data_IF_455580547203
#
_entry.id   IF_455580547203
#
_cell.length_a   1.000
_cell.length_b   1.000
_cell.length_c   1.000
_cell.angle_alpha   90.00
_cell.angle_beta   90.00
_cell.angle_gamma   90.00
#
_symmetry.space_group_name_H-M   'P 1'
#
loop_
_entity.id
_entity.type
_entity.pdbx_description
1 polymer ?
#
# COMPACT_ATOMS: atom_id res chain seq x y z
N UNK A 1 37.83 18.94 5.77
CA UNK A 1 37.41 17.86 5.22
C UNK A 1 36.09 16.90 5.05
N UNK A 2 35.10 17.35 4.42
CA UNK A 2 34.34 16.20 4.24
C UNK A 2 34.73 15.44 3.52
N UNK A 3 34.32 13.96 3.96
CA UNK A 3 34.99 12.76 3.31
C UNK A 3 33.84 12.39 2.97
N UNK A 4 34.07 11.84 1.39
CA UNK A 4 33.45 11.33 0.22
C UNK A 4 32.73 9.70 0.59
N UNK A 5 33.02 9.13 1.61
CA UNK A 5 32.68 8.00 2.27
C UNK A 5 31.23 8.66 3.50
N UNK A 6 30.93 9.64 3.77
CA UNK A 6 30.12 10.59 4.60
C UNK A 6 28.55 10.68 3.36
N UNK A 7 29.19 11.10 1.88
CA UNK A 7 28.24 10.83 0.64
C UNK A 7 27.67 9.87 0.47
N UNK A 8 28.34 9.18 0.30
CA UNK A 8 27.80 7.91 -0.19
C UNK A 8 26.71 7.12 1.12
N UNK A 9 27.14 6.72 2.22
CA UNK A 9 26.03 6.66 3.00
C UNK A 9 24.94 7.27 3.64
N UNK A 10 24.85 8.10 3.25
CA UNK A 10 23.78 9.27 3.35
C UNK A 10 22.48 9.06 2.04
N UNK A 11 23.30 8.28 0.70
CA UNK A 11 21.78 8.15 0.13
C UNK A 11 21.49 7.08 0.04
N UNK A 12 21.87 6.12 0.73
CA UNK A 12 21.56 4.67 1.24
C UNK A 12 20.49 4.97 2.09
N UNK A 13 20.36 6.00 3.15
CA UNK A 13 19.50 5.81 4.46
C UNK A 13 18.47 6.01 3.58
N UNK A 14 18.07 7.13 2.37
CA UNK A 14 16.42 7.43 2.09
C UNK A 14 16.08 5.59 1.03
N UNK A 15 16.59 5.30 0.68
CA UNK A 15 16.10 3.54 0.28
C UNK A 15 16.22 2.41 1.16
N UNK A 16 16.50 2.72 2.17
CA UNK A 16 16.37 1.65 3.49
C UNK A 16 15.30 2.32 4.08
N UNK A 17 14.63 3.69 3.88
CA UNK A 17 13.65 4.79 4.67
C UNK A 17 12.33 3.92 3.44
N UNK A 18 12.57 4.16 2.47
CA UNK A 18 11.67 3.54 1.30
C UNK A 18 11.16 2.19 1.30
N UNK A 19 12.22 1.26 1.47
CA UNK A 19 11.95 0.25 1.62
C UNK A 19 11.04 -0.65 2.92
N UNK A 20 11.77 0.11 3.95
CA UNK A 20 11.07 0.44 5.70
C UNK A 20 9.20 0.53 5.15
N UNK A 21 9.17 1.58 4.25
CA UNK A 21 7.75 2.59 4.34
C UNK A 21 7.25 1.26 3.68
N UNK A 22 7.26 0.98 2.08
CA UNK A 22 6.74 -0.10 1.62
C UNK A 22 6.83 -1.71 2.46
N UNK A 23 7.46 -1.91 3.30
CA UNK A 23 7.04 -2.99 4.11
C UNK A 23 6.09 -3.24 4.68
N UNK A 24 5.95 -1.86 5.69
CA UNK A 24 4.64 -1.25 6.48
C UNK A 24 3.91 -1.60 5.72
N UNK A 25 3.55 -1.13 4.83
CA UNK A 25 2.39 -1.21 3.54
C UNK A 25 2.03 -2.97 3.28
N UNK A 26 2.90 -3.43 3.16
CA UNK A 26 2.82 -5.22 2.90
C UNK A 26 2.29 -5.81 4.49
N UNK A 27 3.22 -4.89 5.61
CA UNK A 27 2.83 -5.70 6.61
C UNK A 27 1.25 -5.35 7.56
N UNK A 28 0.62 -4.20 7.04
CA UNK A 28 -0.76 -3.62 6.63
C UNK A 28 -1.88 -5.23 6.21
N UNK A 29 -1.24 -5.43 4.89
CA UNK A 29 -1.92 -6.36 3.95
C UNK A 29 -1.88 -7.68 4.62
N UNK A 30 -0.88 -8.18 5.27
CA UNK A 30 -0.36 -8.91 5.53
C UNK A 30 -1.77 -9.41 6.89
N UNK A 31 -1.85 -8.26 7.70
CA UNK A 31 -2.61 -8.17 8.82
C UNK A 31 -4.32 -7.96 8.71
N UNK A 32 -4.85 -7.83 7.48
CA UNK A 32 -5.54 -7.45 7.23
C UNK A 32 -6.26 -9.09 6.51
N UNK A 33 -5.24 -9.73 5.51
CA UNK A 33 -5.79 -11.57 5.42
C UNK A 33 -5.74 -12.33 6.75
N UNK A 34 -5.01 -11.56 7.97
CA UNK A 34 -5.23 -12.75 9.31
C UNK A 34 -6.85 -12.42 9.74
N UNK A 35 -6.71 -11.22 9.74
CA UNK A 35 -8.03 -10.56 9.77
C UNK A 35 -9.38 -11.21 9.62
N UNK A 36 -9.31 -11.45 8.14
CA UNK A 36 -10.71 -12.21 7.33
C UNK A 36 -10.60 -13.43 7.39
N UNK A 37 -9.41 -14.29 7.65
CA UNK A 37 -8.77 -15.52 7.84
C UNK A 37 -9.38 -15.89 9.59
N UNK A 38 -9.18 -15.30 10.50
CA UNK A 38 -9.75 -15.80 12.10
C UNK A 38 -10.99 -15.79 12.14
N UNK A 39 -11.36 -16.99 11.67
CA UNK A 39 -13.06 -17.61 11.61
C UNK A 39 -13.18 -17.57 13.83
N UNK A 40 -14.06 -16.83 14.32
CA UNK A 40 -14.30 -17.02 15.74
C UNK A 40 -13.31 -16.60 16.41
N UNK A 41 -12.37 -16.10 16.73
CA UNK A 41 -11.18 -15.45 17.24
C UNK A 41 -11.51 -13.86 17.25
N UNK A 42 -11.07 -13.24 18.40
CA UNK A 42 -11.10 -11.76 19.11
C UNK A 42 -10.77 -10.99 17.88
N UNK A 43 -11.35 -9.92 17.33
CA UNK A 43 -10.70 -9.52 15.91
C UNK A 43 -9.91 -7.93 16.28
N UNK A 44 -8.40 -7.90 16.64
CA UNK A 44 -7.84 -7.65 16.76
C UNK A 44 -7.08 -6.49 16.02
N UNK A 45 -6.92 -5.32 16.41
CA UNK A 45 -6.56 -4.44 15.22
C UNK A 45 -4.91 -4.11 15.54
N UNK A 46 -4.33 -4.39 16.50
CA UNK A 46 -2.95 -4.25 16.50
C UNK A 46 -2.18 -4.24 15.48
N UNK A 47 -2.21 -5.19 14.87
CA UNK A 47 -1.56 -5.04 13.72
C UNK A 47 -1.29 -4.15 12.41
N UNK A 48 -2.76 -3.68 12.15
CA UNK A 48 -2.72 -2.22 11.42
C UNK A 48 -2.43 -1.44 12.63
N UNK A 49 -2.29 -0.89 13.37
CA UNK A 49 -2.04 -0.02 14.62
C UNK A 49 -0.01 0.38 14.09
N UNK A 50 0.17 -1.03 14.27
CA UNK A 50 1.50 -0.97 14.18
C UNK A 50 2.14 -0.54 13.32
N UNK A 51 1.44 -0.84 11.98
CA UNK A 51 2.31 -0.89 10.82
C UNK A 51 1.64 0.63 10.58
N UNK A 52 0.87 1.18 10.76
CA UNK A 52 0.22 2.42 10.85
C UNK A 52 1.49 3.50 11.73
N UNK A 53 1.75 3.21 12.53
CA UNK A 53 2.64 3.99 13.58
C UNK A 53 4.04 4.00 12.54
N UNK A 54 4.61 2.57 12.30
CA UNK A 54 5.74 2.52 11.57
C UNK A 54 5.63 3.11 10.83
N UNK A 55 4.72 3.03 9.91
CA UNK A 55 4.82 4.16 8.41
C UNK A 55 4.29 5.93 8.93
N UNK A 56 3.99 6.20 9.63
CA UNK A 56 3.99 7.64 10.32
C UNK A 56 5.36 8.06 10.62
N UNK A 57 6.33 7.33 11.74
CA UNK A 57 7.51 7.41 11.92
C UNK A 57 8.57 7.13 10.73
N UNK A 58 8.20 6.57 9.83
CA UNK A 58 9.20 6.28 8.45
C UNK A 58 9.10 7.88 7.16
N UNK A 59 8.15 7.97 7.86
CA UNK A 59 7.03 9.59 7.02
C UNK A 59 8.38 10.99 7.53
N UNK A 60 8.44 10.70 8.70
CA UNK A 60 8.78 11.86 9.82
C UNK A 60 10.19 11.64 9.76
N UNK A 61 10.92 10.63 9.68
CA UNK A 61 12.42 10.10 9.40
C UNK A 61 12.46 10.89 7.92
N UNK A 62 11.79 10.37 7.21
CA UNK A 62 12.26 10.37 5.88
C UNK A 62 12.42 12.42 5.74
N UNK A 63 10.99 12.87 6.23
CA UNK A 63 10.88 14.11 6.30
C UNK A 63 11.95 15.09 6.73
N UNK A 64 12.93 14.52 8.04
CA UNK A 64 13.81 15.25 8.65
C UNK A 64 14.87 14.68 8.40
N UNK A 65 14.96 13.56 7.27
CA UNK A 65 16.95 13.13 7.01
C UNK A 65 16.70 14.18 5.64
N UNK A 66 15.48 14.80 4.65
CA UNK A 66 15.82 15.35 3.77
C UNK A 66 15.93 17.13 4.04
N UNK A 67 15.57 17.58 5.34
CA UNK A 67 15.86 18.87 6.03
C UNK A 67 17.86 18.79 6.59
N UNK A 68 18.26 17.46 6.44
CA UNK A 68 19.12 17.83 6.83
C UNK A 68 20.44 16.99 6.21
N UNK A 69 20.00 16.77 4.97
CA UNK A 69 20.73 16.34 3.62
C UNK A 69 20.77 16.95 2.68
N UNK A 70 22.28 17.60 2.31
CA UNK A 70 22.47 18.93 1.54
C UNK A 70 22.69 18.16 -0.41
N UNK A 71 23.03 16.68 -0.30
CA UNK A 71 22.57 15.73 -1.52
C UNK A 71 22.28 14.47 -1.56
N UNK A 72 21.01 14.48 -2.31
CA UNK A 72 20.27 13.43 -2.56
C UNK A 72 20.47 12.56 -3.55
N UNK A 73 20.52 10.89 -3.27
CA UNK A 73 20.01 10.32 -4.36
C UNK A 73 19.39 10.45 -5.50
N UNK A 74 18.31 10.54 -4.85
CA UNK A 74 16.61 10.97 -6.06
C UNK A 74 17.12 12.18 -5.65
N UNK A 75 16.32 12.92 -6.48
CA UNK A 75 15.21 14.20 -6.71
C UNK A 75 14.77 14.00 -5.24
N UNK A 76 14.70 15.40 -4.13
CA UNK A 76 14.04 15.79 -2.62
C UNK A 76 12.20 15.67 -2.98
N UNK A 77 12.15 16.06 -4.06
CA UNK A 77 10.75 16.03 -4.63
C UNK A 77 10.04 14.86 -4.90
N UNK A 78 10.85 13.94 -5.29
CA UNK A 78 10.44 12.26 -6.07
C UNK A 78 10.91 11.77 -4.35
N UNK A 79 11.42 11.89 -3.88
CA UNK A 79 11.68 10.91 -2.12
C UNK A 79 9.98 11.47 -1.69
N UNK A 80 10.08 13.04 -1.75
CA UNK A 80 8.68 13.54 -0.59
C UNK A 80 7.13 12.69 -1.33
N UNK A 81 7.20 12.74 -2.89
CA UNK A 81 6.11 12.05 -3.53
C UNK A 81 6.41 10.90 -3.01
N UNK A 82 6.96 10.20 -2.93
CA UNK A 82 7.16 8.29 -2.68
C UNK A 82 6.74 8.08 -1.13
N UNK A 83 7.04 8.69 -0.11
CA UNK A 83 7.31 8.81 1.08
C UNK A 83 5.71 9.31 1.44
N UNK A 84 4.89 10.70 0.92
CA UNK A 84 3.71 10.58 0.67
C UNK A 84 2.51 9.80 -0.19
N UNK A 85 3.03 8.77 -0.50
CA UNK A 85 2.15 7.85 -1.74
C UNK A 85 2.21 6.90 -0.84
N UNK A 86 3.34 6.57 -0.07
CA UNK A 86 2.95 5.13 0.78
C UNK A 86 2.74 5.15 1.85
N UNK A 87 2.79 6.26 2.51
CA UNK A 87 2.09 6.96 3.69
C UNK A 87 0.44 6.32 3.61
N UNK A 88 -0.15 6.43 2.52
CA UNK A 88 -1.16 6.48 2.60
C UNK A 88 -2.54 4.98 2.53
N UNK A 89 -1.28 4.25 1.79
CA UNK A 89 -1.39 2.53 1.66
C UNK A 89 -2.04 2.56 3.61
N UNK A 90 -1.11 1.79 4.21
CA UNK A 90 -1.64 1.36 5.81
C UNK A 90 -2.72 2.05 6.23
N UNK A 91 -2.64 3.20 5.93
CA UNK A 91 -3.92 4.56 6.53
C UNK A 91 -5.12 3.90 6.01
N UNK A 92 -5.45 3.62 4.55
CA UNK A 92 -6.15 3.17 4.31
C UNK A 92 -6.74 1.62 4.37
N UNK A 93 -5.56 0.56 4.71
CA UNK A 93 -6.05 -0.62 5.70
C UNK A 93 -6.41 -0.70 6.94
N UNK A 94 -6.20 0.25 7.37
CA UNK A 94 -6.44 0.28 9.04
C UNK A 94 -7.67 0.77 8.93
N UNK A 95 -8.75 2.22 8.28
CA UNK A 95 -9.68 2.36 8.08
C UNK A 95 -10.75 0.98 7.46
N UNK A 96 -10.19 0.24 6.56
CA UNK A 96 -10.97 -1.36 6.55
C UNK A 96 -11.39 -1.63 7.78
N UNK A 97 -9.93 -2.07 8.24
CA UNK A 97 -10.22 -3.23 9.60
C UNK A 97 -11.26 -2.19 10.83
N UNK A 98 -10.83 -1.05 11.32
CA UNK A 98 -11.55 -0.62 11.65
C UNK A 98 -13.18 -0.70 11.47
N UNK A 99 -13.68 -0.45 10.63
CA UNK A 99 -15.12 -0.28 9.86
C UNK A 99 -15.57 -1.97 10.16
N UNK A 100 -14.44 -2.89 9.17
CA UNK A 100 -14.99 -4.51 8.90
C UNK A 100 -15.49 -4.85 10.88
N UNK A 101 -14.83 -4.45 11.94
CA UNK A 101 -14.83 -4.89 12.82
C UNK A 101 -16.37 -4.33 13.91
N UNK A 102 -16.39 -3.10 13.36
CA UNK A 102 -17.57 -2.81 14.47
C UNK A 102 -18.98 -3.31 13.00
N UNK A 103 -19.09 -3.92 11.89
CA UNK A 103 -20.06 -4.25 10.91
C UNK A 103 -20.20 -5.79 10.75
N UNK A 104 -18.79 -6.72 11.25
CA UNK A 104 -18.56 -7.95 10.86
C UNK A 104 -19.57 -8.81 10.91
N UNK A 105 -20.65 -8.91 12.07
CA UNK A 105 -21.82 -9.83 12.22
C UNK A 105 -22.84 -9.73 11.12
N UNK A 106 -22.83 -8.50 10.59
CA UNK A 106 -23.68 -7.88 9.45
C UNK A 106 -23.39 -8.20 8.19
N UNK A 107 -22.04 -8.08 7.70
CA UNK A 107 -21.56 -8.77 6.55
C UNK A 107 -21.03 -10.53 6.64
N UNK A 108 -21.37 -11.14 7.68
CA UNK A 108 -21.27 -12.33 7.84
C UNK A 108 -21.42 -13.30 6.39
N UNK A 109 -20.47 -13.82 5.93
CA UNK A 109 -20.66 -14.75 4.53
C UNK A 109 -20.11 -14.00 3.39
N UNK A 110 -19.80 -12.63 3.81
CA UNK A 110 -19.23 -12.42 2.02
C UNK A 110 -18.04 -12.27 2.21
N UNK A 111 -18.05 -12.69 1.02
CA UNK A 111 -16.02 -12.60 0.83
C UNK A 111 -15.44 -11.16 0.60
N UNK A 112 -14.25 -11.08 1.43
CA UNK A 112 -13.37 -10.49 1.15
C UNK A 112 -12.23 -10.44 1.08
N UNK A 113 -11.72 -12.08 1.58
CA UNK A 113 -10.51 -12.78 1.09
C UNK A 113 -9.91 -12.52 0.01
N UNK A 114 -10.63 -12.77 -1.42
CA UNK A 114 -9.79 -12.74 -2.76
C UNK A 114 -9.49 -11.21 -2.87
N UNK A 115 -10.63 -10.09 -2.58
CA UNK A 115 -9.71 -8.71 -2.56
C UNK A 115 -8.67 -8.81 -1.51
N UNK A 116 -8.33 -9.03 -0.56
CA UNK A 116 -7.27 -9.21 0.47
C UNK A 116 -6.21 -9.96 -0.36
N UNK A 117 -6.21 -10.79 -1.06
CA UNK A 117 -5.64 -11.33 -1.50
C UNK A 117 -4.77 -10.47 -3.24
N UNK A 118 -5.50 -9.30 -3.77
CA UNK A 118 -5.06 -8.64 -4.77
C UNK A 118 -4.59 -7.46 -3.95
N UNK A 119 -4.85 -6.69 -3.00
CA UNK A 119 -3.76 -6.51 -1.64
C UNK A 119 -2.60 -6.63 -1.57
N UNK A 120 -2.88 -7.85 -1.12
CA UNK A 120 -1.16 -8.50 -0.68
C UNK A 120 0.05 -8.22 -2.34
N UNK A 121 -0.95 -8.97 -3.41
CA UNK A 121 -0.27 -9.07 -4.69
C UNK A 121 0.71 -7.72 -4.82
N UNK A 122 -0.43 -6.39 -4.72
CA UNK A 122 -0.39 -4.76 -5.07
C UNK A 122 0.92 -4.84 -4.18
N UNK A 123 0.77 -4.94 -2.94
CA UNK A 123 1.52 -4.47 -2.15
C UNK A 123 3.39 -5.23 -1.72
N UNK A 124 3.12 -5.95 -2.60
CA UNK A 124 4.32 -7.28 -3.14
C UNK A 124 5.28 -6.47 -4.54
N UNK A 125 4.15 -6.01 -5.21
CA UNK A 125 4.47 -5.46 -6.18
C UNK A 125 4.97 -3.64 -5.54
N UNK A 126 4.32 -3.07 -4.84
CA UNK A 126 5.24 -1.67 -4.35
C UNK A 126 6.59 -2.09 -3.65
N UNK A 127 6.58 -3.28 -2.99
CA UNK A 127 7.91 -3.60 -2.37
C UNK A 127 9.05 -3.82 -3.14
N UNK A 128 8.63 -4.51 -4.56
CA UNK A 128 9.66 -4.94 -5.41
C UNK A 128 10.03 -3.54 -6.45
N UNK A 129 9.39 -2.51 -6.44
CA UNK A 129 9.45 -1.44 -7.50
C UNK A 129 10.21 -0.70 -6.72
N UNK A 130 9.84 -0.50 -5.32
CA UNK A 130 11.03 0.37 -4.25
C UNK A 130 12.53 -0.13 -4.51
N UNK A 131 12.47 -1.34 -4.05
CA UNK A 131 13.42 -2.24 -3.86
C UNK A 131 14.47 -2.32 -5.22
N UNK A 132 13.75 -1.96 -6.66
CA UNK A 132 14.47 -1.49 -8.05
C UNK A 132 15.11 0.02 -8.18
N UNK A 133 14.69 0.70 -7.42
CA UNK A 133 15.35 2.23 -6.94
C UNK A 133 16.83 2.02 -6.54
N UNK A 134 16.86 1.41 -5.93
CA UNK A 134 18.53 1.26 -5.39
C UNK A 134 19.42 0.28 -6.30
N UNK A 135 18.60 -0.86 -7.34
CA UNK A 135 19.53 -1.62 -7.64
C UNK A 135 20.04 -1.52 -9.85
N UNK A 136 19.95 0.11 -9.82
CA UNK A 136 19.98 0.90 -10.88
C UNK A 136 19.17 1.16 -12.05
N UNK A 137 17.79 1.21 -11.71
CA UNK A 137 16.82 1.50 -12.46
C UNK A 137 16.47 1.09 -13.63
N UNK A 138 16.38 0.04 -13.76
CA UNK A 138 16.60 -0.39 -14.89
C UNK A 138 15.14 -0.39 -15.55
N UNK A 139 15.02 0.54 -16.87
CA UNK A 139 13.29 0.67 -16.80
C UNK A 139 12.57 -0.30 -18.02
N UNK A 140 13.41 -1.63 -18.12
CA UNK A 140 12.51 -2.85 -18.58
C UNK A 140 11.82 -3.44 -17.81
N UNK A 141 12.71 -4.08 -16.55
CA UNK A 141 12.01 -4.65 -15.25
C UNK A 141 11.34 -3.74 -14.49
N UNK A 142 11.65 -2.39 -14.73
CA UNK A 142 10.40 -1.39 -14.15
C UNK A 142 9.22 -1.44 -14.69
N UNK A 143 8.68 -1.53 -15.88
CA UNK A 143 8.01 -1.54 -17.43
C UNK A 143 7.15 -2.94 -16.89
N UNK A 144 7.67 -4.17 -16.55
CA UNK A 144 7.60 -5.21 -16.31
C UNK A 144 6.19 -5.35 -14.72
N UNK A 145 6.95 -4.73 -13.82
CA UNK A 145 6.36 -4.15 -12.63
C UNK A 145 5.20 -3.66 -12.34
N UNK A 146 5.24 -2.64 -13.05
CA UNK A 146 4.07 -1.58 -13.53
C UNK A 146 3.14 -1.90 -13.84
N UNK A 147 3.37 -2.81 -15.39
CA UNK A 147 1.98 -3.79 -15.80
C UNK A 147 1.78 -4.63 -14.86
N UNK A 148 2.58 -5.34 -14.28
CA UNK A 148 1.68 -6.33 -12.95
C UNK A 148 0.77 -5.36 -12.20
N UNK A 149 1.05 -4.48 -11.70
CA UNK A 149 0.97 -3.34 -10.45
C UNK A 149 -1.05 -3.26 -11.56
N UNK A 150 -0.25 -2.78 -12.76
CA UNK A 150 -1.88 -2.13 -12.79
C UNK A 150 -3.09 -3.11 -13.45
N UNK A 151 -2.74 -4.52 -13.88
CA UNK A 151 -3.32 -5.66 -14.08
C UNK A 151 -3.80 -5.94 -12.75
N UNK A 152 -3.57 -6.49 -11.36
CA UNK A 152 -3.69 -6.38 -9.98
C UNK A 152 -4.98 -5.26 -9.92
N UNK A 153 -4.72 -4.05 -9.65
CA UNK A 153 -5.81 -3.01 -9.79
C UNK A 153 -7.09 -3.45 -10.67
N UNK A 154 -6.74 -3.21 -12.00
CA UNK A 154 -8.11 -3.81 -13.55
C UNK A 154 -8.77 -4.75 -12.35
N UNK A 155 -7.94 -6.12 -11.85
CA UNK A 155 -9.00 -6.47 -11.35
C UNK A 155 -9.51 -6.77 -10.32
N UNK A 156 -9.38 -5.71 -9.22
CA UNK A 156 -10.13 -5.05 -8.19
C UNK A 156 -11.43 -4.38 -8.87
N UNK A 157 -10.93 -3.66 -9.38
CA UNK A 157 -11.68 -3.03 -10.23
C UNK A 157 -13.02 -3.65 -10.70
N UNK A 158 -12.53 -4.76 -11.59
CA UNK A 158 -13.34 -5.49 -12.01
C UNK A 158 -14.35 -6.62 -11.07
N UNK A 159 -13.79 -6.54 -10.29
CA UNK A 159 -14.44 -7.23 -9.28
C UNK A 159 -15.42 -6.42 -8.12
N UNK A 160 -15.28 -5.20 -8.33
CA UNK A 160 -15.88 -4.18 -7.57
C UNK A 160 -17.36 -4.02 -8.20
N UNK A 161 -17.88 -4.25 -9.44
CA UNK A 161 -18.82 -4.40 -10.25
C UNK A 161 -19.71 -5.64 -9.77
N UNK A 162 -19.23 -6.76 -8.96
CA UNK A 162 -19.89 -8.19 -8.88
C UNK A 162 -20.76 -7.79 -7.55
N UNK A 163 -20.45 -6.97 -6.45
CA UNK A 163 -21.77 -7.00 -5.46
C UNK A 163 -22.63 -5.68 -5.71
N UNK A 164 -21.92 -5.13 -7.09
CA UNK A 164 -23.61 -4.57 -7.35
C UNK A 164 -24.69 -4.88 -7.57
N UNK A 165 -24.17 -6.18 -9.01
CA UNK A 165 -24.87 -7.45 -9.20
C UNK A 165 -25.61 -8.19 -8.41
N UNK A 166 -24.75 -8.69 -7.43
CA UNK A 166 -25.77 -9.88 -6.23
C UNK A 166 -26.23 -9.19 -4.93
N UNK A 167 -25.52 -8.02 -4.48
CA UNK A 167 -26.07 -7.44 -3.28
C UNK A 167 -27.02 -6.61 -3.59
N UNK A 168 -27.22 -5.59 -4.51
CA UNK A 168 -27.88 -4.52 -4.94
C UNK A 168 -29.36 -5.57 -5.90
N UNK A 169 -29.08 -5.93 -6.86
CA UNK A 169 -30.18 -7.24 -7.57
C UNK A 169 -31.28 -7.95 -6.76
N UNK A 170 -30.14 -8.62 -5.92
CA UNK A 170 -30.53 -9.57 -4.99
C UNK A 170 -30.32 -10.10 -3.83
N UNK A 171 -30.20 -8.92 -3.00
CA UNK A 171 -30.54 -8.85 -1.44
C UNK A 171 -31.91 -8.07 -0.91
N UNK A 172 -32.38 -9.00 -0.13
CA UNK A 172 -33.58 -8.19 0.64
C UNK A 172 -33.07 -7.42 1.85
N UNK A 173 -31.93 -7.57 1.93
CA UNK A 173 -31.01 -6.51 3.43
C UNK A 173 -30.44 -5.14 2.07
N UNK A 174 -30.86 -4.25 2.05
CA UNK A 174 -30.28 -3.09 1.41
C UNK A 174 -29.33 -2.31 2.23
N UNK A 175 -28.94 -2.30 3.88
CA UNK A 175 -28.42 -2.03 4.63
C UNK A 175 -27.09 -2.82 4.47
N UNK A 176 -27.24 -4.05 4.48
CA UNK A 176 -26.22 -4.87 4.54
C UNK A 176 -25.12 -5.01 3.32
N UNK A 177 -26.05 -4.83 2.33
CA UNK A 177 -25.27 -4.24 0.81
C UNK A 177 -24.36 -3.19 0.79
N UNK A 178 -25.32 -1.82 1.34
CA UNK A 178 -24.65 -0.69 1.83
C UNK A 178 -23.22 -1.18 2.60
N UNK A 179 -23.51 -1.92 3.66
CA UNK A 179 -22.30 -2.06 4.09
C UNK A 179 -21.08 -2.32 3.74
N UNK A 180 -21.30 -3.70 2.72
CA UNK A 180 -20.59 -4.68 2.16
C UNK A 180 -19.51 -3.69 0.66
N UNK A 181 -20.71 -2.86 0.30
CA UNK A 181 -19.93 -1.65 -0.44
C UNK A 181 -18.54 -0.95 -0.21
N UNK A 182 -19.61 -0.22 1.11
CA UNK A 182 -17.81 0.36 1.29
C UNK A 182 -16.80 0.23 1.98
N UNK A 183 -17.03 -1.30 2.35
CA UNK A 183 -15.81 -2.16 2.66
C UNK A 183 -14.69 -2.48 1.29
N UNK A 184 -15.61 -3.11 0.65
CA UNK A 184 -15.16 -3.53 -0.65
C UNK A 184 -14.50 -2.25 -1.20
N UNK A 185 -14.87 -0.59 -1.31
CA UNK A 185 -14.47 0.15 -1.65
C UNK A 185 -13.18 0.45 -0.88
N UNK A 186 -13.32 0.55 0.37
CA UNK A 186 -11.86 0.45 1.08
C UNK A 186 -10.40 -0.54 0.62
N UNK A 187 -10.90 -1.86 0.01
CA UNK A 187 -10.25 -2.55 -0.21
C UNK A 187 -9.15 -2.19 -1.76
N UNK A 188 -10.32 -1.81 -2.41
CA UNK A 188 -9.99 -1.44 -3.85
C UNK A 188 -9.31 -0.06 -3.73
N UNK A 189 -9.49 0.89 -3.10
CA UNK A 189 -9.25 2.24 -2.68
C UNK A 189 -7.64 2.10 -2.53
N UNK A 190 -7.20 0.71 -1.52
CA UNK A 190 -6.04 0.72 -1.11
C UNK A 190 -4.79 -0.12 -1.93
N UNK A 191 -5.38 -0.81 -2.85
CA UNK A 191 -4.68 -1.35 -4.39
C UNK A 191 -4.69 -0.05 -4.92
N UNK A 192 -5.16 0.80 -5.40
CA UNK A 192 -5.51 1.61 -5.67
C UNK A 192 -4.09 2.63 -5.42
N UNK A 193 -3.97 2.98 -4.11
CA UNK A 193 -2.82 3.56 -3.55
C UNK A 193 -1.39 2.86 -3.84
N UNK A 194 -1.44 1.68 -4.10
CA UNK A 194 -0.34 0.77 -4.45
C UNK A 194 0.28 1.38 -5.74
N UNK A 195 -0.65 1.18 -6.98
CA UNK A 195 -0.90 1.51 -8.17
C UNK A 195 -0.32 3.49 -8.29
N UNK A 196 -1.03 4.15 -7.66
CA UNK A 196 -0.19 5.73 -7.35
C UNK A 196 1.56 5.18 -7.06
N UNK A 197 1.43 4.60 -5.60
CA UNK A 197 2.88 4.38 -5.54
C UNK A 197 3.89 4.15 -7.26
N UNK A 198 3.27 3.27 -7.40
CA UNK A 198 4.10 2.09 -8.75
C UNK A 198 4.00 3.65 -9.61
N UNK A 199 2.96 4.48 -9.86
CA UNK A 199 3.13 5.59 -11.45
C UNK A 199 4.55 6.58 -10.36
N UNK A 200 4.33 6.96 -9.34
CA UNK A 200 5.27 8.37 -8.98
C UNK A 200 6.85 7.13 -9.15
N UNK A 201 7.12 5.85 -8.67
CA UNK A 201 8.47 5.23 -8.98
C UNK A 201 8.66 5.21 -10.52
N UNK A 202 7.46 4.47 -11.19
CA UNK A 202 7.69 4.40 -13.08
C UNK A 202 8.53 6.35 -13.51
N UNK A 203 7.56 7.29 -13.10
CA UNK A 203 8.16 9.12 -12.94
C UNK A 203 9.42 9.01 -12.96
N UNK A 204 9.94 8.43 -11.51
CA UNK A 204 11.45 8.45 -11.01
C UNK A 204 12.54 8.25 -12.36
N UNK A 205 11.94 6.80 -12.86
CA UNK A 205 12.61 5.87 -13.32
C UNK A 205 12.84 6.49 -14.75
N UNK A 206 11.62 7.03 -15.28
CA UNK A 206 12.47 7.79 -16.25
C UNK A 206 12.92 8.95 -16.63
N UNK A 207 12.97 9.73 -15.07
CA UNK A 207 13.76 10.75 -15.51
C UNK A 207 15.30 10.41 -15.37
N UNK A 208 15.57 9.27 -14.43
CA UNK A 208 16.62 9.04 -14.54
C UNK A 208 17.37 7.68 -15.23
N UNK A 209 16.89 7.49 -16.75
CA UNK A 209 16.96 7.08 -17.56
C UNK A 209 17.41 7.29 -18.56
#
# INVERSE_FOLDING_TARGET
MFSLQTMFGKGDRFYDLLEASAGAARDGAKALQALLEAHGEPMLLDGFRAARRREKDLAAQISEALVNTFVTALDREDIEAMSSALYRIPKTIEKFAERYVIVAERVDGIDFTSRAGLLMSATEGVVEMVGELRNGMNIGRMRKLQDRLQAVESEADRLLLEPYRTQYLGSDDPIRAMLAKDLFELIEKAIDRCRDVGNVIYSIVLKNS
#
